data_IF_532456221830
#
_entry.id   IF_532456221830
#
_cell.length_a   1.000
_cell.length_b   1.000
_cell.length_c   1.000
_cell.angle_alpha   90.00
_cell.angle_beta   90.00
_cell.angle_gamma   90.00
#
_symmetry.space_group_name_H-M   'P 1'
#
loop_
_entity.id
_entity.type
_entity.pdbx_description
1 polymer ?
#
# COMPACT_ATOMS: atom_id res chain seq x y z
N UNK A 1 -26.33 -4.52 3.45
CA UNK A 1 -27.44 -5.21 2.91
C UNK A 1 -27.66 -6.57 2.96
N UNK A 2 -28.74 -6.93 3.18
CA UNK A 2 -28.75 -8.63 2.84
C UNK A 2 -28.97 -9.23 1.77
N UNK A 3 -29.95 -8.48 0.84
CA UNK A 3 -30.50 -8.48 -0.27
C UNK A 3 -29.90 -7.35 -1.69
N UNK A 4 -30.38 -7.88 -2.71
CA UNK A 4 -29.65 -6.79 -3.83
C UNK A 4 -30.58 -5.62 -3.72
N UNK A 5 -31.67 -5.73 -3.92
CA UNK A 5 -32.97 -4.92 -3.72
C UNK A 5 -32.87 -3.80 -2.09
N UNK A 6 -32.57 -4.62 -1.35
CA UNK A 6 -32.58 -3.92 0.00
C UNK A 6 -31.53 -2.35 -0.38
N UNK A 7 -32.37 -1.56 0.79
CA UNK A 7 -31.42 0.15 0.53
C UNK A 7 -30.45 -0.71 1.30
N UNK A 8 -29.21 0.19 0.90
CA UNK A 8 -27.94 0.30 1.66
C UNK A 8 -27.58 1.66 1.95
N UNK A 9 -26.38 1.75 3.20
CA UNK A 9 -26.30 2.50 3.82
C UNK A 9 -25.11 3.01 3.59
N UNK A 10 -24.53 4.00 2.70
CA UNK A 10 -22.62 3.82 2.26
C UNK A 10 -21.52 4.24 3.57
N UNK A 11 -22.82 5.06 4.41
CA UNK A 11 -21.82 5.40 5.82
C UNK A 11 -21.45 4.49 6.90
N UNK A 12 -22.40 2.96 6.33
CA UNK A 12 -21.68 2.13 7.24
C UNK A 12 -21.17 0.79 6.20
N UNK A 13 -21.03 1.15 5.20
CA UNK A 13 -20.56 0.28 3.93
C UNK A 13 -19.01 -0.03 4.17
N UNK A 14 -18.47 -0.57 4.85
CA UNK A 14 -16.76 -1.11 4.81
C UNK A 14 -15.93 -0.42 3.20
N UNK A 15 -16.80 -0.37 2.13
CA UNK A 15 -16.18 -0.38 0.84
C UNK A 15 -16.45 1.29 0.44
N UNK A 16 -17.14 2.29 1.20
CA UNK A 16 -17.27 3.13 1.44
C UNK A 16 -16.01 4.63 1.23
N UNK A 17 -15.25 3.98 2.52
CA UNK A 17 -13.88 4.98 2.70
C UNK A 17 -13.22 4.22 1.72
N UNK A 18 -13.26 3.30 0.49
CA UNK A 18 -12.18 2.82 -0.60
C UNK A 18 -12.96 4.20 -1.86
N UNK A 19 -13.81 4.54 -1.52
CA UNK A 19 -14.49 4.83 -2.99
C UNK A 19 -13.98 7.17 -2.66
N UNK A 20 -13.71 7.43 -1.28
CA UNK A 20 -12.77 8.18 -0.90
C UNK A 20 -11.67 8.53 -1.71
N UNK A 21 -11.15 7.70 -1.83
CA UNK A 21 -9.48 7.54 -2.02
C UNK A 21 -9.61 7.25 -3.93
N UNK A 22 -10.21 6.38 -4.31
CA UNK A 22 -9.91 5.25 -5.46
C UNK A 22 -10.77 5.92 -6.70
N UNK A 23 -11.85 6.75 -6.22
CA UNK A 23 -12.89 7.05 -7.46
C UNK A 23 -13.20 8.84 -7.48
N UNK A 24 -13.44 9.44 -8.72
CA UNK A 24 -14.08 10.79 -8.54
C UNK A 24 -15.27 10.94 -7.97
N UNK A 25 -15.76 12.37 -7.88
CA UNK A 25 -16.67 12.69 -7.13
C UNK A 25 -18.11 12.13 -7.87
N UNK A 26 -18.30 12.18 -9.16
CA UNK A 26 -19.15 11.76 -10.41
C UNK A 26 -19.25 10.39 -9.70
N UNK A 27 -18.65 9.31 -9.49
CA UNK A 27 -18.73 8.17 -9.06
C UNK A 27 -18.75 8.14 -7.84
N UNK A 28 -18.93 8.98 -6.84
CA UNK A 28 -19.11 8.83 -5.66
C UNK A 28 -20.54 9.36 -5.66
N UNK A 29 -21.22 10.32 -6.09
CA UNK A 29 -22.48 10.72 -6.35
C UNK A 29 -22.92 9.86 -6.83
N UNK A 30 -22.97 8.95 -8.09
CA UNK A 30 -23.35 7.53 -8.34
C UNK A 30 -23.60 6.36 -6.99
N UNK A 31 -22.61 6.42 -6.19
CA UNK A 31 -22.88 5.37 -5.51
C UNK A 31 -23.49 5.66 -4.19
N UNK A 32 -23.82 6.59 -3.72
CA UNK A 32 -24.29 7.33 -2.63
C UNK A 32 -26.00 6.90 -2.87
N UNK A 33 -26.40 7.71 -4.52
CA UNK A 33 -27.58 7.66 -4.92
C UNK A 33 -28.15 6.18 -4.85
N UNK A 34 -27.26 5.58 -6.17
CA UNK A 34 -27.78 3.53 -6.42
C UNK A 34 -27.64 2.95 -5.23
N UNK A 35 -26.48 3.11 -4.07
CA UNK A 35 -26.62 2.43 -2.92
C UNK A 35 -28.11 2.73 -2.35
N UNK A 36 -28.52 3.98 -1.64
CA UNK A 36 -29.30 4.59 -1.03
C UNK A 36 -30.74 3.90 -1.73
N UNK A 37 -30.66 3.98 -2.65
CA UNK A 37 -31.61 3.63 -3.37
C UNK A 37 -32.31 2.29 -3.91
N UNK A 38 -31.15 1.67 -3.45
CA UNK A 38 -30.94 0.26 -4.30
C UNK A 38 -30.95 -0.14 -5.59
N UNK A 39 -30.78 1.25 -6.50
CA UNK A 39 -30.75 1.13 -7.93
C UNK A 39 -29.18 0.31 -8.41
N UNK A 40 -28.74 0.71 -7.72
CA UNK A 40 -27.05 -0.46 -7.99
C UNK A 40 -26.67 -2.06 -7.23
N UNK A 41 -26.31 -2.52 -7.29
CA UNK A 41 -25.53 -3.85 -6.72
C UNK A 41 -24.26 -3.47 -6.01
N UNK A 42 -24.41 -4.14 -4.93
CA UNK A 42 -22.82 -4.24 -4.29
C UNK A 42 -21.60 -4.61 -4.84
N UNK A 43 -21.87 -5.70 -6.32
CA UNK A 43 -20.93 -6.08 -6.62
C UNK A 43 -20.65 -4.82 -8.00
N UNK A 44 -21.42 -4.56 -8.56
CA UNK A 44 -21.47 -2.60 -9.23
C UNK A 44 -21.05 -1.84 -8.74
N UNK A 45 -21.18 -1.42 -7.49
CA UNK A 45 -20.50 -0.33 -6.58
C UNK A 45 -18.85 -0.80 -6.35
N UNK A 46 -18.29 -1.96 -6.23
CA UNK A 46 -16.80 -2.27 -6.32
C UNK A 46 -16.12 -1.99 -7.15
N UNK A 47 -16.48 -2.43 -8.32
CA UNK A 47 -15.93 -2.49 -9.68
C UNK A 47 -15.35 -0.92 -9.97
N UNK A 48 -15.82 0.30 -9.63
CA UNK A 48 -14.98 1.15 -10.33
C UNK A 48 -13.71 1.14 -8.82
N UNK A 49 -13.64 0.95 -7.96
CA UNK A 49 -13.11 1.02 -6.21
C UNK A 49 -11.65 -0.20 -6.86
N UNK A 50 -12.00 -1.30 -7.53
CA UNK A 50 -11.06 -2.74 -8.24
C UNK A 50 -10.15 -2.07 -8.99
N UNK A 51 -10.98 -1.07 -10.06
CA UNK A 51 -9.97 -0.53 -11.25
C UNK A 51 -9.28 0.60 -10.49
N UNK A 52 -9.84 1.41 -10.02
CA UNK A 52 -8.43 2.78 -8.91
C UNK A 52 -8.02 1.91 -8.41
N UNK A 53 -8.26 0.97 -7.47
CA UNK A 53 -6.88 -0.19 -7.29
C UNK A 53 -5.69 -0.30 -8.03
N UNK A 54 -6.21 -1.27 -9.16
CA UNK A 54 -5.26 -1.97 -9.88
C UNK A 54 -4.57 -0.97 -10.39
N UNK A 55 -5.24 0.05 -10.65
CA UNK A 55 -4.54 1.05 -11.62
C UNK A 55 -3.16 2.08 -11.19
N UNK A 56 -3.73 1.86 -9.83
CA UNK A 56 -2.51 1.89 -8.89
C UNK A 56 -1.57 1.30 -8.52
N UNK A 57 -1.78 0.18 -8.58
CA UNK A 57 -0.99 -0.85 -8.19
C UNK A 57 -0.36 -1.63 -9.54
N UNK A 58 -0.81 -1.21 -10.70
CA UNK A 58 -0.15 -1.53 -11.77
C UNK A 58 1.42 -0.94 -12.19
N UNK A 59 1.96 0.22 -12.06
CA UNK A 59 3.12 0.48 -11.78
C UNK A 59 4.43 0.24 -10.46
N UNK A 60 3.35 -0.22 -9.38
CA UNK A 60 4.40 -1.32 -8.13
C UNK A 60 4.56 -2.57 -8.87
N UNK A 61 3.58 -3.24 -9.42
CA UNK A 61 3.97 -4.43 -10.28
C UNK A 61 5.01 -4.74 -11.00
N UNK A 62 4.87 -3.51 -12.09
CA UNK A 62 5.74 -3.51 -13.31
C UNK A 62 7.32 -3.54 -12.31
N UNK A 63 7.27 -2.39 -11.92
CA UNK A 63 8.58 -2.40 -10.82
C UNK A 63 8.66 -3.33 -10.25
N UNK A 64 8.59 -4.47 -9.82
CA UNK A 64 8.25 -5.13 -8.61
C UNK A 64 8.85 -6.40 -10.01
N UNK A 65 8.35 -6.67 -11.08
CA UNK A 65 8.93 -7.96 -12.05
C UNK A 65 9.90 -8.09 -12.49
N UNK A 66 11.02 -7.50 -12.16
CA UNK A 66 12.90 -7.39 -12.56
C UNK A 66 13.19 -8.42 -10.76
N UNK A 67 12.28 -8.09 -9.88
CA UNK A 67 12.93 -8.68 -8.76
C UNK A 67 12.50 -10.15 -8.83
N UNK A 68 10.95 -10.60 -9.05
CA UNK A 68 10.45 -12.07 -9.08
C UNK A 68 10.63 -12.72 -10.07
N UNK A 69 11.52 -12.09 -11.13
CA UNK A 69 12.08 -12.56 -12.45
C UNK A 69 13.35 -13.07 -12.02
N UNK A 70 14.65 -11.99 -11.15
CA UNK A 70 15.76 -12.65 -10.37
C UNK A 70 15.73 -12.19 -9.11
N UNK A 71 15.60 -12.99 -8.34
CA UNK A 71 15.66 -13.06 -6.62
C UNK A 71 17.06 -12.49 -5.96
N UNK A 72 17.73 -12.79 -6.82
CA UNK A 72 19.49 -12.49 -6.08
C UNK A 72 19.46 -10.89 -6.50
N UNK A 73 18.93 -10.41 -7.45
CA UNK A 73 18.92 -8.60 -7.14
C UNK A 73 18.91 -7.76 -6.05
N UNK A 74 17.60 -8.54 -5.29
CA UNK A 74 16.97 -8.15 -4.08
C UNK A 74 17.87 -8.83 -2.69
N UNK A 75 19.11 -9.67 -2.53
CA UNK A 75 19.70 -10.38 -1.74
C UNK A 75 20.82 -9.05 -2.14
N UNK A 76 21.46 -8.62 -3.33
CA UNK A 76 22.48 -7.95 -3.84
C UNK A 76 22.29 -6.69 -3.23
N UNK A 77 21.54 -6.48 -3.37
CA UNK A 77 20.81 -5.08 -2.99
C UNK A 77 20.81 -4.48 -1.31
N UNK A 78 20.04 -5.53 -0.61
CA UNK A 78 20.28 -6.06 1.09
C UNK A 78 21.57 -6.25 1.49
N UNK A 79 22.49 -6.93 0.94
CA UNK A 79 23.58 -7.21 0.97
C UNK A 79 24.52 -5.76 0.77
N UNK A 80 24.31 -4.96 -0.13
CA UNK A 80 25.29 -3.59 -0.28
C UNK A 80 24.23 -2.43 0.94
N UNK A 81 22.84 -2.64 1.50
CA UNK A 81 22.83 -1.67 2.64
C UNK A 81 23.33 -2.51 4.12
N UNK A 82 23.57 -3.20 4.15
CA UNK A 82 24.33 -3.61 5.32
C UNK A 82 25.63 -3.79 5.32
N UNK A 83 26.48 -3.44 3.85
CA UNK A 83 27.95 -3.22 3.87
C UNK A 83 27.92 -1.41 4.39
N UNK A 84 26.76 -0.40 3.67
CA UNK A 84 27.00 0.61 3.79
C UNK A 84 26.71 1.18 5.41
N UNK A 85 25.98 0.19 6.23
CA UNK A 85 25.32 0.66 7.42
C UNK A 85 26.15 -0.47 8.76
N UNK A 86 27.24 -1.73 8.23
CA UNK A 86 27.65 -1.79 8.65
C UNK A 86 28.75 -1.02 8.99
N UNK A 87 29.64 -0.41 7.87
CA UNK A 87 30.56 0.84 8.03
C UNK A 87 30.61 2.05 8.77
N UNK A 88 29.23 2.17 8.70
CA UNK A 88 29.00 3.55 9.63
C UNK A 88 29.04 3.04 11.33
N UNK A 89 28.30 2.14 11.34
CA UNK A 89 28.16 1.51 12.66
C UNK A 89 29.18 1.22 13.41
N UNK A 90 30.56 0.54 12.38
CA UNK A 90 32.02 0.70 12.96
C UNK A 90 32.78 2.03 13.32
N UNK A 91 32.02 3.10 12.44
CA UNK A 91 32.97 4.51 12.50
C UNK A 91 32.57 4.81 14.01
N UNK A 92 30.73 4.74 14.23
CA UNK A 92 30.26 5.02 15.84
C UNK A 92 30.89 4.36 16.59
N UNK A 93 31.46 3.04 16.85
CA UNK A 93 31.42 2.19 17.49
C UNK A 93 32.75 2.47 17.95
N UNK A 94 33.53 3.13 17.06
CA UNK A 94 34.83 3.56 17.32
C UNK A 94 34.71 4.24 18.14
N UNK A 95 34.31 5.73 18.24
CA UNK A 95 33.57 7.03 18.96
C UNK A 95 32.97 6.43 20.57
N UNK A 96 32.17 5.17 20.31
CA UNK A 96 32.01 5.23 21.66
C UNK A 96 32.82 4.77 22.36
N UNK A 97 33.65 3.53 21.42
CA UNK A 97 34.94 3.17 22.33
C UNK A 97 35.80 3.94 22.98
N UNK A 98 36.00 5.07 22.27
CA UNK A 98 37.15 5.97 22.63
C UNK A 98 36.67 6.86 23.78
N UNK A 99 35.05 7.17 23.88
CA UNK A 99 34.79 8.31 24.72
C UNK A 99 34.41 7.07 26.14
N UNK A 100 34.27 5.53 25.98
CA UNK A 100 34.11 5.16 27.02
C UNK A 100 35.95 4.49 27.77
N UNK A 101 36.90 5.01 26.99
CA UNK A 101 38.11 4.25 27.35
C UNK A 101 38.35 3.07 26.96
N UNK A 102 37.96 2.92 26.22
CA UNK A 102 37.67 1.02 26.17
C UNK A 102 38.47 0.85 24.51
N UNK A 103 39.62 1.83 24.25
CA UNK A 103 40.06 1.90 23.12
C UNK A 103 41.54 1.23 23.52
N UNK A 104 42.32 -0.15 23.43
CA UNK A 104 43.86 -0.62 24.04
C UNK A 104 44.37 -1.02 22.59
N UNK A 105 45.41 0.19 23.00
CA UNK A 105 46.64 0.17 22.45
C UNK A 105 47.71 -1.53 22.13
#
# INVERSE_FOLDING_TARGET
RVRRDDPGDPDKCPVWQLHTVYTDEACQAWVQQGCRSAGIGCLDCKQPVIDGILDEQAPMRERAQPYLDDPRLVREIIAEGNRKARHLARETMRDVRDAMGLNYA
#
